data_IF_869189162822
#
_entry.id   IF_869189162822
#
_cell.length_a   1.000
_cell.length_b   1.000
_cell.length_c   1.000
_cell.angle_alpha   90.00
_cell.angle_beta   90.00
_cell.angle_gamma   90.00
#
_symmetry.space_group_name_H-M   'P 1'
#
loop_
_entity.id
_entity.type
_entity.pdbx_description
1 polymer ?
#
# COMPACT_ATOMS: atom_id res chain seq x y z
N UNK A 1 -5.52 -21.30 3.96
CA UNK A 1 -5.38 -22.91 4.02
C UNK A 1 -6.21 -23.68 3.36
N UNK A 2 -7.23 -24.00 3.96
CA UNK A 2 -8.27 -25.52 3.52
C UNK A 2 -8.56 -24.97 1.94
N UNK A 3 -8.98 -24.06 1.44
CA UNK A 3 -9.07 -23.21 -0.04
C UNK A 3 -7.97 -23.54 -1.09
N UNK A 4 -6.82 -23.88 -0.31
CA UNK A 4 -5.66 -23.86 -1.13
C UNK A 4 -5.28 -25.20 -1.38
N UNK A 5 -5.68 -26.25 -0.90
CA UNK A 5 -5.55 -27.64 -1.39
C UNK A 5 -6.22 -27.64 -2.20
N UNK A 6 -5.69 -28.57 -3.26
CA UNK A 6 -5.91 -29.50 -4.42
C UNK A 6 -6.72 -28.25 -5.37
N UNK A 7 -6.16 -27.33 -5.60
CA UNK A 7 -6.86 -26.40 -6.41
C UNK A 7 -6.68 -26.67 -8.50
N UNK A 8 -7.38 -26.92 -9.19
CA UNK A 8 -8.94 -26.04 -9.04
C UNK A 8 -9.60 -27.05 -8.58
N UNK A 9 -10.92 -26.34 -8.49
CA UNK A 9 -12.40 -26.85 -8.45
C UNK A 9 -12.54 -28.27 -7.52
N UNK A 10 -12.02 -28.14 -6.15
CA UNK A 10 -12.42 -29.04 -4.75
C UNK A 10 -12.24 -28.06 -3.64
N UNK A 11 -13.17 -28.87 -2.99
CA UNK A 11 -13.73 -28.28 -1.34
C UNK A 11 -12.92 -29.17 -0.83
N UNK A 12 -12.56 -28.87 0.25
CA UNK A 12 -11.57 -28.98 1.29
C UNK A 12 -11.86 -28.95 2.48
N UNK A 13 -11.98 -29.28 3.76
CA UNK A 13 -11.94 -29.17 5.40
C UNK A 13 -10.78 -29.30 6.13
N UNK A 14 -11.11 -28.51 6.95
CA UNK A 14 -9.32 -28.57 8.07
C UNK A 14 -10.22 -28.08 9.33
N UNK A 15 -10.72 -29.47 10.07
CA UNK A 15 -10.65 -29.03 11.34
C UNK A 15 -9.57 -29.34 12.34
N UNK A 16 -10.32 -29.23 13.36
CA UNK A 16 -9.06 -28.92 14.52
C UNK A 16 -8.15 -30.64 14.43
N UNK A 17 -9.40 -31.60 14.59
CA UNK A 17 -8.44 -32.82 14.50
C UNK A 17 -7.73 -33.54 13.36
N UNK A 18 -8.01 -33.07 11.99
CA UNK A 18 -7.78 -33.09 10.75
C UNK A 18 -5.72 -32.28 10.67
N UNK A 19 -5.82 -31.38 11.35
CA UNK A 19 -4.87 -30.54 11.36
C UNK A 19 -3.10 -31.56 11.51
N UNK A 20 -3.44 -32.78 12.32
CA UNK A 20 -1.89 -33.01 12.09
C UNK A 20 -1.36 -34.38 11.15
N UNK A 21 -3.14 -34.41 10.30
CA UNK A 21 -2.35 -34.68 9.22
C UNK A 21 -2.60 -34.96 7.80
N UNK A 22 -3.38 -33.17 7.95
CA UNK A 22 -3.79 -32.72 6.31
C UNK A 22 -2.71 -31.28 6.35
N UNK A 23 -2.58 -30.45 8.03
CA UNK A 23 -1.73 -29.18 7.81
C UNK A 23 0.25 -29.52 8.19
N UNK A 24 0.05 -30.57 8.87
CA UNK A 24 1.40 -30.15 9.69
C UNK A 24 2.13 -31.12 8.59
N UNK A 25 2.28 -32.19 7.60
CA UNK A 25 3.18 -32.79 6.63
C UNK A 25 3.41 -31.86 5.68
N UNK A 26 2.75 -30.47 5.75
CA UNK A 26 3.09 -29.53 4.55
C UNK A 26 4.41 -28.63 5.06
N UNK A 27 5.18 -28.04 3.92
CA UNK A 27 6.19 -27.29 3.68
C UNK A 27 5.79 -25.96 4.94
N UNK A 28 6.59 -25.76 5.85
CA UNK A 28 6.77 -24.27 6.59
C UNK A 28 6.35 -23.00 5.82
N UNK A 29 6.96 -23.11 4.70
CA UNK A 29 6.51 -21.96 3.70
C UNK A 29 5.39 -21.69 3.48
N UNK A 30 4.57 -22.61 3.36
CA UNK A 30 3.08 -23.02 2.67
C UNK A 30 1.73 -22.44 4.13
N UNK A 31 2.41 -22.14 5.19
CA UNK A 31 1.79 -21.84 6.07
C UNK A 31 1.37 -20.28 5.50
N UNK A 32 0.25 -20.18 6.34
CA UNK A 32 -0.07 -18.42 6.14
C UNK A 32 0.34 -17.55 6.95
N UNK A 33 0.79 -16.65 6.01
CA UNK A 33 1.72 -15.78 6.63
C UNK A 33 2.97 -15.99 6.49
N UNK A 34 3.38 -16.79 6.48
CA UNK A 34 5.23 -17.39 6.32
C UNK A 34 5.66 -17.46 4.89
N UNK A 35 6.03 -16.10 4.43
CA UNK A 35 6.77 -16.03 3.20
C UNK A 35 8.12 -16.53 3.04
N UNK A 36 8.70 -15.90 1.87
CA UNK A 36 9.84 -16.72 1.36
C UNK A 36 10.86 -16.97 2.34
N UNK A 37 11.84 -15.42 3.04
CA UNK A 37 12.32 -15.20 3.83
C UNK A 37 12.10 -15.73 5.08
N UNK A 38 11.00 -15.94 5.74
CA UNK A 38 11.00 -16.54 6.82
C UNK A 38 10.80 -17.83 7.11
N UNK A 39 10.45 -18.54 5.57
CA UNK A 39 10.86 -19.88 5.58
C UNK A 39 11.79 -20.23 5.49
N UNK A 40 12.70 -19.28 5.01
CA UNK A 40 14.27 -19.54 4.56
C UNK A 40 14.98 -19.89 6.18
N UNK A 41 14.16 -18.89 6.84
CA UNK A 41 15.46 -18.53 8.12
C UNK A 41 14.58 -20.11 9.32
N UNK A 42 13.34 -19.87 8.83
CA UNK A 42 12.98 -21.60 9.64
C UNK A 42 13.42 -22.67 9.33
N UNK A 43 13.66 -22.83 8.15
CA UNK A 43 14.35 -23.89 7.58
C UNK A 43 15.66 -24.33 7.86
N UNK A 44 16.39 -23.36 7.87
CA UNK A 44 17.98 -23.22 7.67
C UNK A 44 18.04 -23.82 9.49
N UNK A 45 16.84 -23.55 10.14
CA UNK A 45 16.78 -23.59 12.01
C UNK A 45 16.07 -25.42 12.20
N UNK A 46 16.35 -26.34 11.14
CA UNK A 46 15.58 -27.49 10.70
C UNK A 46 14.10 -27.53 11.00
N UNK A 47 13.73 -26.57 11.34
CA UNK A 47 11.78 -26.11 11.26
C UNK A 47 11.60 -26.77 9.76
N UNK A 48 11.05 -27.54 8.96
CA UNK A 48 10.83 -28.07 7.47
C UNK A 48 9.37 -27.86 7.37
N UNK A 49 8.62 -28.48 8.68
CA UNK A 49 6.84 -28.53 8.00
C UNK A 49 6.66 -27.27 8.79
N UNK A 50 4.84 -27.51 8.93
CA UNK A 50 4.45 -26.62 9.89
C UNK A 50 4.22 -27.57 10.60
N UNK A 51 4.25 -28.64 11.05
CA UNK A 51 4.01 -30.08 12.41
C UNK A 51 5.68 -29.67 12.96
N UNK A 52 6.92 -29.82 12.89
CA UNK A 52 8.26 -28.68 13.46
C UNK A 52 7.75 -27.84 14.07
N UNK A 53 7.37 -26.78 13.12
CA UNK A 53 7.19 -25.35 14.22
C UNK A 53 5.53 -25.74 14.98
N UNK A 54 4.64 -25.79 14.84
CA UNK A 54 3.93 -26.09 15.76
C UNK A 54 4.36 -26.91 17.26
N UNK A 55 5.25 -27.95 17.03
CA UNK A 55 5.86 -28.69 18.44
C UNK A 55 7.35 -28.06 18.94
N UNK A 56 7.39 -26.57 17.98
CA UNK A 56 9.15 -25.94 18.41
C UNK A 56 8.80 -25.03 19.69
N UNK A 57 9.24 -25.16 20.34
CA UNK A 57 9.51 -24.06 21.65
C UNK A 57 9.40 -22.47 21.14
N UNK A 58 8.03 -21.77 21.83
CA UNK A 58 7.76 -20.32 21.36
C UNK A 58 8.93 -19.48 21.37
N UNK A 59 10.06 -20.04 22.33
CA UNK A 59 10.94 -18.72 22.64
C UNK A 59 12.28 -18.85 21.60
N UNK A 60 11.88 -20.17 21.14
CA UNK A 60 13.21 -20.47 19.82
C UNK A 60 12.03 -19.82 18.67
N UNK A 61 11.45 -20.09 18.48
CA UNK A 61 10.73 -19.45 17.02
C UNK A 61 11.05 -17.94 17.24
N UNK A 62 9.87 -17.15 18.54
CA UNK A 62 10.39 -15.67 18.46
C UNK A 62 12.41 -15.43 18.55
N UNK A 63 12.86 -16.17 18.37
CA UNK A 63 14.38 -15.71 18.61
C UNK A 63 14.59 -15.54 16.93
N UNK A 64 14.11 -16.19 16.32
CA UNK A 64 14.41 -16.36 14.65
C UNK A 64 13.72 -15.07 13.93
N UNK A 65 12.21 -14.95 14.32
CA UNK A 65 11.61 -14.26 13.16
C UNK A 65 11.14 -13.03 14.03
N UNK A 66 10.88 -12.98 15.38
CA UNK A 66 10.49 -12.17 16.34
C UNK A 66 9.62 -12.20 16.82
N UNK A 67 9.21 -11.83 18.30
CA UNK A 67 8.46 -11.88 19.09
C UNK A 67 6.81 -12.06 18.73
N UNK A 68 6.02 -11.12 17.97
CA UNK A 68 4.96 -11.10 17.04
C UNK A 68 4.68 -11.92 16.55
N UNK A 69 5.34 -12.51 15.56
CA UNK A 69 5.66 -12.93 14.14
C UNK A 69 5.86 -14.49 14.42
N UNK A 70 6.55 -14.56 15.31
CA UNK A 70 7.05 -15.76 16.57
C UNK A 70 5.68 -16.67 16.96
N UNK A 71 5.23 -15.88 17.31
CA UNK A 71 3.79 -16.20 18.32
C UNK A 71 2.32 -16.73 17.60
N UNK A 72 2.49 -15.52 16.06
CA UNK A 72 1.64 -15.55 15.41
C UNK A 72 1.23 -17.07 14.62
N UNK A 73 2.72 -17.28 13.89
CA UNK A 73 2.92 -18.28 12.95
C UNK A 73 2.63 -19.79 13.77
N UNK A 74 3.33 -19.73 14.96
CA UNK A 74 3.15 -20.86 15.51
C UNK A 74 1.28 -21.15 16.15
N UNK A 75 0.57 -20.26 16.64
CA UNK A 75 -0.37 -20.38 16.76
C UNK A 75 -1.27 -21.08 15.61
N UNK A 76 -1.09 -19.97 14.42
CA UNK A 76 -1.47 -20.69 13.12
C UNK A 76 -1.33 -22.04 12.74
N UNK A 77 -0.01 -22.67 13.32
CA UNK A 77 0.06 -23.85 12.93
C UNK A 77 -0.40 -24.94 13.42
N UNK A 78 -1.17 -24.48 14.94
CA UNK A 78 -1.39 -25.40 15.86
C UNK A 78 -3.15 -24.78 15.78
N UNK A 79 -3.27 -24.12 14.38
CA UNK A 79 -5.11 -24.30 14.08
C UNK A 79 -5.34 -22.90 15.26
N UNK A 80 -4.88 -22.13 15.53
CA UNK A 80 -5.19 -20.98 16.56
C UNK A 80 -5.04 -19.56 15.95
N UNK A 81 -6.23 -19.02 15.92
CA UNK A 81 -6.36 -17.44 15.96
C UNK A 81 -7.74 -17.19 16.53
N UNK A 82 -7.10 -16.41 17.57
CA UNK A 82 -8.13 -15.25 18.33
C UNK A 82 -8.58 -13.89 18.18
N UNK A 83 -8.28 -13.56 16.79
CA UNK A 83 -8.45 -12.19 16.02
C UNK A 83 -10.48 -12.18 15.84
N UNK A 84 -10.61 -11.26 16.59
CA UNK A 84 -11.80 -10.63 16.51
C UNK A 84 -12.01 -10.57 15.19
N UNK A 85 -13.66 -11.18 14.91
CA UNK A 85 -14.18 -10.81 13.48
C UNK A 85 -14.55 -9.26 13.38
N UNK A 86 -14.28 -8.14 12.91
CA UNK A 86 -14.49 -6.76 12.92
C UNK A 86 -15.89 -6.53 12.11
N UNK A 87 -17.02 -5.56 12.66
CA UNK A 87 -18.13 -5.05 12.55
C UNK A 87 -17.76 -4.44 11.36
N UNK A 88 -16.20 -3.48 11.83
CA UNK A 88 -16.53 -1.93 10.78
C UNK A 88 -14.90 -2.05 10.55
N UNK A 89 -13.85 -1.82 9.67
CA UNK A 89 -12.88 -1.89 8.62
C UNK A 89 -12.10 -1.38 9.37
N UNK A 90 -10.75 -1.17 9.66
CA UNK A 90 -9.76 -0.58 10.50
C UNK A 90 -9.28 0.87 9.58
N UNK A 91 -9.72 1.78 10.43
CA UNK A 91 -9.10 3.26 9.90
C UNK A 91 -7.95 3.38 8.92
N UNK A 92 -8.07 3.89 8.02
CA UNK A 92 -7.29 4.02 6.78
C UNK A 92 -5.92 4.52 7.53
N UNK A 93 -4.83 4.20 7.06
CA UNK A 93 -3.87 4.23 7.60
C UNK A 93 -2.70 5.01 6.37
N UNK A 94 -2.94 4.98 5.47
CA UNK A 94 -2.87 6.23 4.42
C UNK A 94 -3.06 5.74 2.69
N UNK A 95 -2.94 6.39 2.14
CA UNK A 95 -3.26 6.48 0.71
C UNK A 95 -1.87 6.38 -0.28
N UNK A 96 -1.74 5.09 -0.85
CA UNK A 96 -0.86 4.85 -1.88
C UNK A 96 -1.53 4.92 -3.17
N UNK A 97 -0.29 5.12 -4.20
CA UNK A 97 -0.59 4.69 -5.46
C UNK A 97 0.57 4.39 -5.83
N UNK A 98 0.74 3.32 -6.84
CA UNK A 98 2.13 3.08 -7.69
C UNK A 98 1.73 2.38 -8.93
N UNK A 99 2.52 2.73 -9.94
CA UNK A 99 2.53 2.40 -11.29
C UNK A 99 3.82 2.01 -12.06
N UNK A 100 3.85 0.46 -12.49
CA UNK A 100 4.97 -0.46 -13.36
C UNK A 100 4.87 0.69 -14.33
N UNK A 101 6.35 1.33 -15.04
CA UNK A 101 6.62 1.86 -16.69
C UNK A 101 6.58 0.73 -17.56
N UNK A 102 5.14 1.13 -18.69
CA UNK A 102 6.08 -0.03 -19.81
C UNK A 102 6.77 0.26 -20.40
N UNK A 103 7.42 0.76 -20.85
CA UNK A 103 8.88 1.50 -20.89
C UNK A 103 9.69 2.20 -19.76
N UNK A 104 10.81 1.50 -19.51
CA UNK A 104 11.65 2.66 -18.63
C UNK A 104 11.99 3.41 -18.69
N UNK A 105 11.91 4.78 -18.27
CA UNK A 105 11.79 6.36 -18.29
C UNK A 105 13.66 6.51 -17.22
N UNK A 106 14.06 7.16 -18.34
CA UNK A 106 15.35 7.70 -17.64
C UNK A 106 14.98 9.32 -18.55
N UNK A 107 13.70 9.95 -18.63
CA UNK A 107 13.87 11.50 -18.40
C UNK A 107 12.84 11.89 -16.56
N UNK A 108 13.85 12.90 -16.44
CA UNK A 108 13.28 13.66 -15.16
C UNK A 108 11.96 14.02 -15.61
N UNK A 109 11.88 14.91 -16.74
CA UNK A 109 10.39 15.53 -16.70
C UNK A 109 9.46 14.52 -17.17
N UNK A 110 9.92 13.55 -17.45
CA UNK A 110 8.59 12.53 -18.02
C UNK A 110 7.92 11.89 -16.84
N UNK A 111 9.37 11.58 -15.73
CA UNK A 111 9.58 11.28 -14.55
C UNK A 111 8.57 11.81 -13.32
N UNK A 112 9.11 12.91 -13.13
CA UNK A 112 7.90 14.23 -12.96
C UNK A 112 5.98 14.37 -13.54
N UNK A 113 6.36 14.40 -14.42
CA UNK A 113 4.59 14.11 -15.01
C UNK A 113 4.20 12.90 -14.48
N UNK A 114 4.70 11.36 -14.59
CA UNK A 114 4.29 10.78 -13.82
C UNK A 114 3.91 11.08 -12.12
N UNK A 115 4.55 11.73 -11.37
CA UNK A 115 4.84 11.60 -10.18
C UNK A 115 3.52 12.54 -9.88
N UNK A 116 3.42 13.56 -10.52
CA UNK A 116 2.50 14.71 -10.29
C UNK A 116 1.19 13.87 -10.79
N UNK A 117 1.00 12.63 -11.48
CA UNK A 117 -0.50 11.91 -11.91
C UNK A 117 -0.46 11.20 -10.62
N UNK A 118 0.22 10.98 -9.64
CA UNK A 118 0.34 9.86 -8.82
C UNK A 118 -0.11 10.80 -7.46
N UNK A 119 0.48 11.77 -7.59
CA UNK A 119 0.14 12.84 -6.23
C UNK A 119 -1.41 13.44 -6.14
N UNK A 120 -1.73 13.62 -7.73
CA UNK A 120 -3.04 13.85 -7.67
C UNK A 120 -4.03 12.80 -7.34
N UNK A 121 -3.80 11.56 -7.85
CA UNK A 121 -4.73 10.54 -7.52
C UNK A 121 -4.81 10.10 -6.15
N UNK A 122 -3.86 10.35 -5.87
CA UNK A 122 -4.24 10.00 -3.73
C UNK A 122 -4.32 10.77 -2.82
N UNK A 123 -4.36 12.21 -3.61
CA UNK A 123 -4.59 13.19 -2.72
C UNK A 123 -6.06 13.50 -3.26
N UNK A 124 -6.60 13.44 -4.52
CA UNK A 124 -7.91 13.34 -4.62
C UNK A 124 -8.50 11.83 -3.81
N UNK A 125 -8.02 11.19 -3.49
CA UNK A 125 -8.79 9.82 -2.73
C UNK A 125 -8.56 10.25 -1.35
N UNK A 126 -7.76 10.78 -0.47
CA UNK A 126 -7.42 11.54 0.98
C UNK A 126 -8.66 12.16 0.61
N UNK A 127 -8.89 13.31 -0.04
CA UNK A 127 -9.69 14.27 0.48
C UNK A 127 -11.00 13.74 0.13
N UNK A 128 -11.47 13.01 -0.85
CA UNK A 128 -12.96 12.09 -0.87
C UNK A 128 -13.24 11.66 0.56
N UNK A 129 -12.49 11.31 1.70
CA UNK A 129 -12.70 10.57 2.81
C UNK A 129 -12.34 11.70 3.54
N UNK A 130 -12.39 13.11 3.60
CA UNK A 130 -12.56 14.45 4.56
C UNK A 130 -10.69 14.58 4.84
N UNK A 131 -9.82 13.43 4.66
CA UNK A 131 -8.86 13.95 5.28
C UNK A 131 -7.28 14.26 5.02
N UNK A 132 -6.38 14.52 5.74
CA UNK A 132 -5.39 14.87 5.57
C UNK A 132 -3.86 14.49 5.76
N UNK A 133 -3.08 14.40 5.17
CA UNK A 133 -1.75 13.67 5.44
C UNK A 133 -0.79 14.82 6.14
N UNK A 134 0.35 13.86 7.03
CA UNK A 134 1.61 14.91 7.70
C UNK A 134 3.20 14.06 7.31
N UNK A 135 2.74 12.94 6.78
CA UNK A 135 3.84 12.47 5.59
C UNK A 135 4.15 11.69 4.20
N UNK A 136 4.76 12.02 3.20
CA UNK A 136 4.94 11.42 1.96
C UNK A 136 5.98 10.66 2.03
N UNK A 137 5.73 9.98 1.19
CA UNK A 137 6.71 8.61 0.56
C UNK A 137 6.56 8.91 -0.54
N UNK A 138 7.92 9.01 -1.55
CA UNK A 138 8.34 8.43 -2.94
C UNK A 138 8.99 6.98 -2.56
N UNK A 139 8.34 6.07 -3.44
CA UNK A 139 9.14 4.78 -4.00
C UNK A 139 9.70 5.08 -5.58
N UNK A 140 10.70 4.42 -5.68
CA UNK A 140 10.82 3.99 -7.18
C UNK A 140 11.58 3.02 -6.95
N UNK A 141 11.48 1.72 -8.40
CA UNK A 141 12.64 0.63 -8.70
C UNK A 141 13.29 0.99 -10.07
N UNK A 142 14.25 0.59 -9.79
CA UNK A 142 15.27 0.79 -10.99
C UNK A 142 15.16 -0.62 -11.94
N UNK A 143 15.70 -1.02 -13.01
CA UNK A 143 15.48 -1.92 -13.94
C UNK A 143 16.20 -2.91 -13.52
N UNK A 144 17.07 -3.13 -12.15
CA UNK A 144 17.75 -3.73 -11.24
C UNK A 144 16.55 -4.43 -10.37
N UNK A 145 15.35 -4.06 -10.33
CA UNK A 145 14.45 -4.71 -9.60
C UNK A 145 14.82 -3.60 -8.18
N UNK A 146 15.39 -3.23 -7.71
CA UNK A 146 15.59 -2.90 -6.40
C UNK A 146 15.07 -1.71 -6.22
N UNK A 147 14.11 -1.72 -4.82
CA UNK A 147 13.45 -0.84 -4.16
C UNK A 147 14.61 0.42 -3.68
N UNK A 148 13.90 1.57 -3.83
CA UNK A 148 14.40 2.64 -3.03
C UNK A 148 13.53 3.29 -2.51
N UNK A 149 12.88 4.19 -1.21
CA UNK A 149 12.49 4.97 -0.84
C UNK A 149 12.85 5.42 0.13
N UNK A 150 11.81 6.97 0.27
CA UNK A 150 12.42 7.92 1.21
C UNK A 150 11.19 8.80 1.48
N UNK A 151 10.93 9.12 2.96
CA UNK A 151 9.80 9.93 3.36
C UNK A 151 10.05 10.85 4.24
N UNK A 152 9.13 11.87 4.19
CA UNK A 152 9.66 13.07 5.01
C UNK A 152 8.09 13.59 5.48
N UNK A 153 8.25 14.23 6.78
CA UNK A 153 7.31 14.71 6.97
C UNK A 153 6.56 15.99 6.84
N UNK A 154 5.79 16.77 6.59
CA UNK A 154 5.28 17.78 6.44
C UNK A 154 5.17 18.81 7.78
N UNK A 155 6.01 20.05 7.90
CA UNK A 155 5.25 20.50 8.84
C UNK A 155 4.12 20.44 9.51
N UNK A 156 2.72 20.79 9.00
CA UNK A 156 1.45 21.11 8.97
C UNK A 156 1.20 19.91 8.17
N UNK A 157 -0.19 19.45 8.45
CA UNK A 157 -1.20 18.32 8.21
C UNK A 157 -1.74 19.11 6.85
N UNK A 158 -1.58 18.75 5.71
CA UNK A 158 -2.28 18.93 4.09
C UNK A 158 -3.05 17.99 3.46
N UNK A 159 -3.51 18.70 2.40
CA UNK A 159 -4.72 17.80 1.97
C UNK A 159 -4.49 18.79 0.21
N UNK A 160 -3.46 19.88 0.13
CA UNK A 160 -3.15 20.12 -0.97
C UNK A 160 -2.19 19.44 -2.07
N UNK A 161 -2.71 19.09 -3.70
CA UNK A 161 -1.85 18.16 -4.32
C UNK A 161 -0.74 18.80 -4.82
N UNK A 162 -0.41 20.69 -4.56
CA UNK A 162 1.00 21.27 -4.85
C UNK A 162 1.58 21.10 -4.04
N UNK A 163 1.43 20.80 -2.37
CA UNK A 163 2.09 20.61 -1.48
C UNK A 163 2.71 19.19 -1.40
N UNK A 164 2.09 18.56 -1.88
CA UNK A 164 2.67 16.72 -1.47
C UNK A 164 3.35 16.93 -2.66
N UNK A 165 2.82 17.03 -4.19
CA UNK A 165 4.00 17.45 -5.23
C UNK A 165 5.36 18.22 -5.30
N UNK A 166 5.29 18.77 -4.08
CA UNK A 166 6.60 19.66 -4.24
C UNK A 166 7.11 18.80 -3.81
N UNK A 167 6.98 18.03 -2.24
CA UNK A 167 7.54 17.32 -1.34
C UNK A 167 8.17 16.05 -1.78
N UNK A 168 7.05 15.45 -2.74
CA UNK A 168 7.48 14.70 -3.61
C UNK A 168 8.71 14.56 -4.73
N UNK A 169 8.60 15.86 -5.00
CA UNK A 169 9.57 15.69 -6.03
C UNK A 169 10.89 16.13 -5.56
N UNK A 170 11.22 16.87 -4.48
CA UNK A 170 12.44 17.01 -3.54
C UNK A 170 12.57 15.34 -3.27
N UNK A 171 12.03 14.46 -2.64
CA UNK A 171 11.72 13.14 -2.46
C UNK A 171 12.62 12.56 -3.61
N UNK A 172 12.01 12.58 -4.78
CA UNK A 172 12.37 11.62 -5.97
C UNK A 172 13.79 12.25 -6.44
N UNK A 173 14.30 13.71 -6.13
CA UNK A 173 15.62 13.93 -6.65
C UNK A 173 16.56 13.98 -5.92
N UNK A 174 16.06 13.15 -4.69
CA UNK A 174 17.19 12.37 -3.62
C UNK A 174 17.09 11.13 -3.51
N UNK A 175 16.34 10.54 -4.58
CA UNK A 175 15.96 9.14 -4.17
C UNK A 175 16.86 8.45 -5.63
N UNK A 176 16.71 9.27 -7.43
CA UNK A 176 17.15 8.97 -8.43
C UNK A 176 18.64 9.90 -8.49
N UNK A 177 19.39 9.07 -8.90
CA UNK A 177 20.46 9.14 -9.60
C UNK A 177 20.36 10.09 -11.09
N UNK A 178 19.45 10.27 -11.22
CA UNK A 178 18.83 10.77 -13.05
C UNK A 178 19.50 9.96 -14.02
N UNK A 179 19.96 9.05 -14.23
CA UNK A 179 20.55 7.75 -15.43
C UNK A 179 20.06 6.54 -15.07
N UNK A 180 19.89 5.84 -14.18
CA UNK A 180 19.24 4.49 -13.72
C UNK A 180 17.74 4.31 -14.09
N UNK A 181 17.64 3.74 -15.18
CA UNK A 181 16.38 3.24 -15.92
C UNK A 181 15.18 2.95 -14.99
N UNK A 182 14.38 3.73 -14.93
CA UNK A 182 12.94 3.24 -14.16
C UNK A 182 12.09 2.94 -14.53
N UNK A 183 11.88 1.41 -13.84
CA UNK A 183 10.73 0.70 -13.72
C UNK A 183 9.15 1.16 -12.67
N UNK A 184 9.33 1.61 -11.57
CA UNK A 184 8.54 1.74 -11.09
C UNK A 184 8.18 3.14 -10.20
N UNK A 185 7.39 3.90 -10.26
CA UNK A 185 7.09 5.32 -9.27
C UNK A 185 5.79 5.00 -8.81
N UNK A 186 6.12 5.49 -7.35
CA UNK A 186 4.78 5.26 -6.69
C UNK A 186 4.99 6.66 -5.54
N UNK A 187 3.69 6.90 -4.91
CA UNK A 187 4.40 7.78 -3.79
C UNK A 187 2.62 7.43 -2.76
N UNK A 188 3.10 7.55 -1.63
CA UNK A 188 2.22 7.14 -0.27
C UNK A 188 2.26 8.38 0.62
N UNK A 189 0.72 8.64 1.22
CA UNK A 189 0.58 9.68 1.90
C UNK A 189 0.22 8.79 3.41
N UNK A 190 1.01 9.22 4.63
CA UNK A 190 1.25 8.92 5.52
C UNK A 190 0.95 9.64 6.69
N UNK A 191 0.26 9.44 8.55
CA UNK A 191 0.24 9.87 9.29
C UNK A 191 -1.55 10.98 8.64
N UNK A 192 -1.72 9.70 8.85
CA UNK A 192 -3.10 10.46 8.35
C UNK A 192 -4.49 10.82 9.52
N UNK A 193 -4.77 12.09 9.49
CA UNK A 193 -5.62 12.87 10.63
C UNK A 193 -6.93 13.51 10.07
N UNK A 194 -8.28 13.37 10.80
CA UNK A 194 -9.26 14.21 10.84
C UNK A 194 -9.04 15.32 10.21
N UNK A 195 -9.76 15.93 9.49
CA UNK A 195 -9.91 17.78 9.42
C UNK A 195 -10.21 18.29 10.39
N UNK A 196 -11.14 17.73 11.17
CA UNK A 196 -11.57 18.66 12.83
C UNK A 196 -10.16 18.55 13.72
N UNK A 197 -9.14 17.89 13.44
CA UNK A 197 -8.19 18.16 14.65
C UNK A 197 -7.27 18.87 13.97
N UNK A 198 -6.74 19.51 12.58
CA UNK A 198 -5.90 20.36 12.84
C UNK A 198 -6.29 21.72 13.16
N UNK A 199 -5.16 22.05 13.75
CA UNK A 199 -4.51 23.67 14.67
C UNK A 199 -4.51 24.60 13.42
N UNK A 200 -5.50 25.38 13.65
CA UNK A 200 -5.35 26.32 12.35
C UNK A 200 -4.45 27.29 12.50
N UNK A 201 -3.11 27.62 11.74
CA UNK A 201 -2.19 28.21 11.91
C UNK A 201 -2.89 29.98 11.62
N UNK A 202 -2.71 30.69 12.88
CA UNK A 202 -3.22 32.22 12.32
C UNK A 202 -2.91 33.08 11.31
N UNK A 203 -1.83 32.81 11.03
CA UNK A 203 -1.38 33.25 9.57
C UNK A 203 -2.39 32.28 8.62
N UNK A 204 -3.19 32.95 7.76
CA UNK A 204 -3.96 32.19 6.54
C UNK A 204 -3.31 32.01 5.39
N UNK A 205 -2.85 31.45 4.92
CA UNK A 205 -1.92 31.48 3.73
C UNK A 205 -3.12 31.51 2.42
N UNK A 206 -3.51 32.75 2.56
CA UNK A 206 -4.37 32.87 0.93
C UNK A 206 -4.05 31.74 -0.39
N UNK A 207 -2.89 31.58 -0.73
CA UNK A 207 -2.47 30.83 -1.51
C UNK A 207 -2.69 29.06 -1.64
N UNK A 208 -2.10 28.91 -0.35
CA UNK A 208 -2.95 27.44 0.27
C UNK A 208 -4.37 27.12 0.15
N UNK A 209 -5.24 28.27 0.19
CA UNK A 209 -6.65 28.38 0.56
C UNK A 209 -7.42 27.87 -1.20
N UNK A 210 -6.78 29.02 -2.00
CA UNK A 210 -6.89 28.67 -3.11
C UNK A 210 -7.00 27.56 -3.98
N UNK A 211 -5.43 26.80 -3.71
CA UNK A 211 -5.14 26.29 -4.16
C UNK A 211 -6.13 24.62 -4.04
N UNK A 212 -6.40 24.08 -2.07
CA UNK A 212 -7.67 23.55 -1.78
C UNK A 212 -8.58 23.81 -2.42
N UNK A 213 -9.32 24.87 -2.42
CA UNK A 213 -10.93 25.16 -3.63
C UNK A 213 -10.44 24.96 -5.17
N UNK A 214 -9.15 24.85 -5.71
CA UNK A 214 -9.13 24.58 -6.93
C UNK A 214 -9.51 23.27 -7.35
N UNK A 215 -8.53 22.14 -6.27
CA UNK A 215 -8.68 21.30 -5.61
C UNK A 215 -9.98 19.83 -6.00
N UNK A 216 -10.70 20.88 -4.88
CA UNK A 216 -11.50 20.36 -4.43
C UNK A 216 -12.78 20.82 -5.64
N UNK A 217 -12.70 21.54 -6.42
CA UNK A 217 -13.37 21.88 -7.63
C UNK A 217 -13.33 21.04 -8.42
N UNK A 218 -12.07 20.36 -8.93
CA UNK A 218 -11.80 19.63 -9.82
C UNK A 218 -12.25 18.10 -9.51
N UNK A 219 -12.09 17.68 -7.94
CA UNK A 219 -12.75 16.47 -7.32
C UNK A 219 -14.30 16.52 -7.93
N UNK A 220 -14.77 17.42 -7.37
CA UNK A 220 -16.40 17.56 -7.25
C UNK A 220 -16.59 17.36 -9.06
N UNK A 221 -16.03 18.07 -10.34
CA UNK A 221 -16.02 17.79 -11.41
C UNK A 221 -15.99 16.61 -12.21
N UNK A 222 -14.92 15.88 -11.48
CA UNK A 222 -14.25 14.66 -11.76
C UNK A 222 -15.35 13.16 -11.11
N UNK A 223 -16.22 13.79 -10.13
CA UNK A 223 -16.97 12.87 -9.04
C UNK A 223 -18.31 12.64 -10.64
N UNK A 224 -18.60 13.90 -10.43
CA UNK A 224 -19.76 14.15 -11.73
C UNK A 224 -19.60 13.85 -13.34
N UNK A 225 -18.24 14.25 -14.07
CA UNK A 225 -18.41 13.96 -15.03
C UNK A 225 -17.23 12.80 -15.15
N UNK A 226 -16.61 12.00 -14.73
CA UNK A 226 -15.40 10.97 -14.56
C UNK A 226 -14.36 11.73 -14.39
N UNK A 227 -13.50 10.31 -14.34
CA UNK A 227 -12.35 10.99 -13.86
C UNK A 227 -10.91 11.80 -14.80
N UNK A 228 -11.53 11.00 -16.18
CA UNK A 228 -10.85 11.84 -17.05
C UNK A 228 -11.50 12.77 -17.92
N UNK A 229 -12.28 13.37 -17.27
CA UNK A 229 -13.19 15.30 -17.55
C UNK A 229 -12.30 16.44 -17.61
N UNK A 230 -11.58 15.93 -16.57
CA UNK A 230 -10.74 17.19 -15.93
C UNK A 230 -9.58 16.32 -16.04
N UNK A 231 -8.11 17.04 -16.74
CA UNK A 231 -6.90 16.49 -16.68
C UNK A 231 -5.76 17.89 -16.55
N UNK A 232 -4.84 17.78 -16.25
CA UNK A 232 -3.30 18.78 -16.09
C UNK A 232 -2.94 18.67 -17.56
N UNK A 233 -3.11 19.83 -17.88
CA UNK A 233 -2.22 19.69 -19.39
C UNK A 233 -1.25 19.25 -19.73
N UNK A 234 -0.04 19.22 -18.74
CA UNK A 234 1.15 18.38 -18.71
C UNK A 234 1.24 17.02 -18.40
N UNK A 235 0.32 16.30 -17.72
CA UNK A 235 -0.26 15.04 -17.45
C UNK A 235 -0.93 13.90 -18.40
N UNK A 236 -1.86 14.65 -19.17
CA UNK A 236 -2.20 13.66 -20.14
C UNK A 236 -2.13 12.62 -20.61
N UNK A 237 -1.22 12.00 -20.71
CA UNK A 237 -0.98 10.71 -21.22
C UNK A 237 -0.52 9.89 -19.99
N UNK A 238 -0.11 10.37 -18.79
CA UNK A 238 0.68 9.85 -17.36
C UNK A 238 -0.77 9.30 -16.76
N UNK A 239 -1.81 10.57 -16.72
CA UNK A 239 -3.39 10.02 -16.37
C UNK A 239 -4.04 9.12 -17.22
N UNK A 240 -3.78 8.62 -18.19
CA UNK A 240 -4.67 7.91 -18.52
C UNK A 240 -4.26 5.93 -17.87
N UNK A 241 -3.06 6.20 -17.72
CA UNK A 241 -2.03 5.16 -17.21
C UNK A 241 -2.43 5.24 -15.59
N UNK A 242 -2.25 6.08 -15.38
CA UNK A 242 -2.50 6.39 -13.42
C UNK A 242 -4.05 5.63 -13.10
N UNK A 243 -4.75 6.14 -13.87
CA UNK A 243 -6.13 6.64 -13.56
C UNK A 243 -7.29 5.13 -14.43
N UNK A 244 -6.12 4.48 -15.26
CA UNK A 244 -7.16 3.03 -15.12
C UNK A 244 -6.88 1.78 -14.15
N UNK A 245 -6.26 2.25 -13.10
CA UNK A 245 -6.35 1.16 -11.66
C UNK A 245 -7.42 2.09 -10.62
N UNK A 246 -7.45 3.33 -10.63
CA UNK A 246 -8.29 4.06 -10.49
C UNK A 246 -9.95 4.00 -10.32
N UNK A 247 -9.87 3.86 -11.85
CA UNK A 247 -11.23 3.28 -12.06
C UNK A 247 -11.46 1.86 -11.96
N UNK A 248 -10.54 1.06 -12.16
CA UNK A 248 -11.15 -0.37 -11.47
C UNK A 248 -11.65 -0.56 -10.19
N UNK A 249 -10.39 0.01 -9.43
CA UNK A 249 -10.88 0.53 -7.82
C UNK A 249 -12.47 1.23 -7.69
N UNK A 250 -12.41 2.16 -8.40
CA UNK A 250 -13.81 2.96 -8.38
C UNK A 250 -15.30 1.80 -8.91
N UNK A 251 -15.50 1.25 -9.36
CA UNK A 251 -16.02 -0.09 -9.99
C UNK A 251 -16.08 -1.02 -8.89
N UNK A 252 -14.91 -1.24 -7.76
CA UNK A 252 -14.85 -2.47 -7.50
C UNK A 252 -16.03 -2.28 -6.02
N UNK A 253 -15.56 -0.53 -5.71
CA UNK A 253 -16.06 -0.26 -4.45
C UNK A 253 -17.57 0.26 -4.64
N UNK A 254 -18.18 0.30 -5.56
CA UNK A 254 -19.64 0.16 -5.98
C UNK A 254 -20.68 -0.81 -5.40
N UNK A 255 -21.41 -0.16 -4.31
CA UNK A 255 -22.27 -1.26 -3.93
C UNK A 255 -23.01 -1.81 -4.62
N UNK A 256 -22.93 -3.40 -5.25
CA UNK A 256 -23.55 -3.65 -5.62
C UNK A 256 -25.16 -3.59 -5.62
N UNK A 257 -25.94 -3.09 -6.61
CA UNK A 257 -27.22 -2.54 -6.02
C UNK A 257 -28.33 -4.35 -6.44
N UNK A 258 -29.02 -4.43 -5.32
CA UNK A 258 -29.66 -5.47 -4.92
C UNK A 258 -30.38 -5.98 -6.49
#
# INVERSE_FOLDING_TARGET
MASDFEKPNKVHTLFADEIPQKLWPLPVGELYSVGRATASKLTASQIRTIGDLAKTDLSRVQKLVGVKMGKLIRDYANGMDSSPVLAEPEAVKGYGNSVTLEEDVTDTAQASKILLALCDSVASRMRADGRRCSCVTVTIRGNDFRNKSHQRKLPEPTDVTAEVFALSKTLFSELWDGYTPLRLLGVTLGNISDDETVQLSMFQDDQKDRARKLDQTVDQLRSKFGVTAISRGCVTDATKRVGRKYKAQLEEDKPKQP
#
